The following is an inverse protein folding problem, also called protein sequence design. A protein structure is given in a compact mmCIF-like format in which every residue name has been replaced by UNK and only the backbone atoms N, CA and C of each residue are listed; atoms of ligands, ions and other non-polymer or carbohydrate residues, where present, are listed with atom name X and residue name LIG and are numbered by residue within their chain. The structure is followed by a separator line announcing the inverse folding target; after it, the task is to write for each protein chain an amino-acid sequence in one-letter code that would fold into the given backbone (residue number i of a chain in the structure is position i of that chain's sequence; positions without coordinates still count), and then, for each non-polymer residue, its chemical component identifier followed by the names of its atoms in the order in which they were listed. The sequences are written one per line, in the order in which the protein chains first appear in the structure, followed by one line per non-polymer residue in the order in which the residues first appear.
data_IF_752748646259
#
_entry.id   IF_752748646259
#
_cell.length_a   1.000
_cell.length_b   1.000
_cell.length_c   1.000
_cell.angle_alpha   90.00
_cell.angle_beta   90.00
_cell.angle_gamma   90.00
#
_symmetry.space_group_name_H-M   'P 1'
#
loop_
_entity.id
_entity.type
_entity.pdbx_description
1 polymer ?
#
# COMPACT_ATOMS: atom_id res chain seq x y z
N UNK A 1 -27.58 -23.25 -10.76
CA UNK A 1 -26.73 -22.76 -9.35
C UNK A 1 -26.17 -23.55 -8.79
N UNK A 2 -24.80 -22.73 -8.11
CA UNK A 2 -23.90 -23.44 -7.86
C UNK A 2 -24.17 -24.13 -6.28
N UNK A 3 -23.69 -25.59 -6.00
CA UNK A 3 -24.15 -26.04 -5.24
C UNK A 3 -23.92 -25.51 -3.58
N UNK A 4 -24.87 -25.55 -2.92
CA UNK A 4 -24.75 -24.53 -1.36
C UNK A 4 -23.15 -25.97 -0.85
N UNK A 5 -23.03 -26.93 -1.14
CA UNK A 5 -21.64 -27.67 -0.69
C UNK A 5 -20.42 -26.98 -1.00
N UNK A 6 -20.60 -26.54 -2.18
CA UNK A 6 -19.41 -26.47 -3.00
C UNK A 6 -19.31 -24.77 -2.49
N UNK A 7 -20.06 -23.75 -2.44
CA UNK A 7 -20.04 -22.67 -1.69
C UNK A 7 -19.37 -22.38 -0.35
N UNK A 8 -19.82 -23.49 0.37
CA UNK A 8 -19.05 -23.96 1.85
C UNK A 8 -17.81 -24.09 1.64
N UNK A 9 -17.28 -24.94 0.95
CA UNK A 9 -15.86 -25.40 0.64
C UNK A 9 -15.10 -24.04 0.30
N UNK A 10 -15.59 -23.48 -0.66
CA UNK A 10 -15.22 -22.04 -1.40
C UNK A 10 -15.02 -20.96 -0.17
N UNK A 11 -15.95 -21.21 0.45
CA UNK A 11 -15.98 -19.78 1.79
C UNK A 11 -14.58 -20.08 2.75
N UNK A 12 -14.53 -21.58 3.15
CA UNK A 12 -13.43 -22.04 3.74
C UNK A 12 -12.19 -21.71 3.24
N UNK A 13 -11.92 -21.79 2.04
CA UNK A 13 -11.01 -21.80 1.26
C UNK A 13 -10.43 -20.80 1.03
N UNK A 14 -11.00 -19.98 0.61
CA UNK A 14 -10.45 -18.46 0.76
C UNK A 14 -10.39 -18.19 2.30
N UNK A 15 -11.10 -17.63 3.13
CA UNK A 15 -10.83 -17.61 4.65
C UNK A 15 -9.70 -18.02 5.09
N UNK A 16 -9.52 -19.31 4.80
CA UNK A 16 -7.82 -19.91 4.89
C UNK A 16 -7.22 -19.38 4.45
N UNK A 17 -6.87 -19.09 3.25
CA UNK A 17 -5.98 -18.21 2.61
C UNK A 17 -5.21 -16.94 2.54
N UNK A 18 -6.85 -16.26 2.72
CA UNK A 18 -7.16 -14.48 3.18
C UNK A 18 -5.95 -14.42 4.47
N UNK A 19 -6.36 -15.39 5.28
CA UNK A 19 -5.68 -15.57 6.84
C UNK A 19 -3.87 -15.49 6.52
N UNK A 20 -3.70 -16.43 5.92
CA UNK A 20 -2.10 -16.21 5.68
C UNK A 20 -1.90 -15.65 4.81
N UNK A 21 -2.71 -14.78 3.77
CA UNK A 21 -2.07 -13.46 3.46
C UNK A 21 -1.90 -12.30 4.17
N UNK A 22 -3.11 -12.05 5.00
CA UNK A 22 -2.96 -11.03 5.62
C UNK A 22 -1.72 -11.22 6.66
N UNK A 23 -1.45 -12.71 7.50
CA UNK A 23 -0.33 -12.96 8.36
C UNK A 23 1.03 -12.48 7.54
N UNK A 24 1.36 -12.76 6.25
CA UNK A 24 2.59 -12.35 5.38
C UNK A 24 2.88 -11.16 5.54
N UNK A 25 1.36 -10.22 4.85
CA UNK A 25 1.20 -8.80 5.05
C UNK A 25 1.81 -7.74 6.08
N UNK A 26 1.22 -8.66 7.68
CA UNK A 26 1.92 -7.87 8.86
C UNK A 26 2.79 -8.02 8.98
N UNK A 27 3.64 -9.55 8.39
CA UNK A 27 5.07 -9.53 8.78
C UNK A 27 5.91 -9.03 8.05
N UNK A 28 5.67 -8.51 6.90
CA UNK A 28 6.49 -7.73 5.78
C UNK A 28 6.27 -6.62 6.53
N UNK A 29 5.62 -5.79 7.15
CA UNK A 29 5.29 -4.25 7.85
C UNK A 29 6.13 -4.72 8.85
N UNK A 30 6.15 -5.51 9.67
CA UNK A 30 7.36 -5.78 11.05
C UNK A 30 8.40 -5.94 10.74
N UNK A 31 9.29 -5.75 9.22
CA UNK A 31 10.55 -5.95 8.88
C UNK A 31 10.63 -4.51 7.68
N UNK A 32 9.15 -3.96 7.41
CA UNK A 32 10.18 -2.73 6.60
C UNK A 32 10.03 -1.66 7.55
N UNK A 33 11.68 -1.23 7.12
CA UNK A 33 12.29 -0.17 7.23
C UNK A 33 11.38 1.34 6.63
N UNK A 34 10.61 1.90 6.93
CA UNK A 34 10.20 3.23 6.28
C UNK A 34 11.12 4.46 5.85
N UNK A 35 12.46 4.35 6.23
CA UNK A 35 13.33 4.59 5.50
C UNK A 35 14.10 4.51 3.97
N UNK A 36 13.54 2.91 3.91
CA UNK A 36 14.40 2.11 2.71
C UNK A 36 13.28 1.79 1.54
N UNK A 37 13.37 2.29 0.83
CA UNK A 37 12.87 2.56 -0.62
C UNK A 37 12.24 0.84 -1.30
N UNK A 38 13.31 -0.09 -0.96
CA UNK A 38 13.19 -1.20 -1.55
C UNK A 38 11.59 -1.85 -0.82
N UNK A 39 12.11 -1.82 0.79
CA UNK A 39 11.41 -2.24 1.72
C UNK A 39 9.94 -2.12 1.53
N UNK A 40 10.23 0.06 1.53
CA UNK A 40 8.29 0.33 0.96
C UNK A 40 7.98 -0.31 -0.44
N UNK A 41 9.00 -0.22 -1.28
CA UNK A 41 8.11 -1.31 -2.44
C UNK A 41 7.65 -2.53 -2.89
N UNK A 42 8.30 -3.46 -1.63
CA UNK A 42 7.54 -4.69 -1.40
C UNK A 42 6.71 -4.57 -0.59
N UNK A 43 6.73 -3.54 0.73
CA UNK A 43 5.31 -3.43 1.06
C UNK A 43 4.06 -2.71 0.14
N UNK A 44 4.36 -1.95 -0.76
CA UNK A 44 3.40 -2.02 -1.50
C UNK A 44 2.64 -2.64 -2.19
N UNK A 45 3.44 -3.64 -2.70
CA UNK A 45 3.46 -4.81 -3.74
C UNK A 45 2.39 -5.77 -2.62
N UNK A 46 3.09 -5.85 -1.69
CA UNK A 46 2.06 -6.79 -0.41
C UNK A 46 0.68 -6.42 -0.16
N UNK A 47 0.87 -4.82 -0.13
CA UNK A 47 -0.72 -3.82 0.20
C UNK A 47 -1.46 -4.27 -0.77
N UNK A 48 -1.04 -3.91 -2.25
CA UNK A 48 -1.73 -4.31 -3.33
C UNK A 48 -2.18 -5.74 -3.66
N UNK A 49 -1.60 -6.66 -3.80
CA UNK A 49 -1.77 -8.22 -3.85
C UNK A 49 -3.42 -8.56 -2.77
N UNK A 50 -2.79 -8.08 -1.54
CA UNK A 50 -3.89 -8.48 -0.38
C UNK A 50 -5.10 -7.41 -0.55
N UNK A 51 -4.72 -6.40 -1.08
CA UNK A 51 -6.66 -5.65 -1.64
C UNK A 51 -7.05 -6.35 -2.66
N UNK A 52 -6.60 -6.60 -3.36
CA UNK A 52 -7.26 -7.68 -4.75
C UNK A 52 -7.67 -8.64 -4.61
N UNK A 53 -7.30 -9.65 -3.64
CA UNK A 53 -7.52 -10.73 -3.07
C UNK A 53 -8.62 -10.60 -2.33
N UNK A 54 -8.86 -9.57 -1.29
CA UNK A 54 -10.12 -9.36 -0.75
C UNK A 54 -11.47 -8.71 -1.60
N UNK A 55 -11.05 -7.51 -3.02
CA UNK A 55 -11.51 -7.23 -3.94
C UNK A 55 -12.49 -8.46 -4.41
N UNK A 56 -11.47 -9.57 -5.15
CA UNK A 56 -11.83 -10.56 -5.76
C UNK A 56 -12.75 -11.51 -5.14
N UNK A 57 -12.73 -11.39 -4.03
CA UNK A 57 -13.36 -12.48 -3.06
C UNK A 57 -14.65 -12.11 -2.52
N UNK A 58 -14.72 -10.85 -2.67
CA UNK A 58 -15.72 -9.63 -1.41
C UNK A 58 -17.26 -9.79 -1.60
N UNK A 59 -17.32 -10.95 -2.99
CA UNK A 59 -19.09 -11.84 -3.12
C UNK A 59 -19.29 -13.08 -1.76
N UNK A 60 -18.07 -13.69 -1.26
CA UNK A 60 -18.09 -14.19 -0.40
C UNK A 60 -17.58 -13.79 0.61
N UNK A 61 -17.16 -13.09 1.24
CA UNK A 61 -16.88 -12.12 2.72
C UNK A 61 -17.83 -11.39 3.14
N UNK A 62 -17.93 -11.14 4.87
CA UNK A 62 -18.64 -10.49 5.64
C UNK A 62 -18.31 -9.01 5.04
N UNK A 63 -19.92 -8.10 5.10
CA UNK A 63 -19.53 -6.79 4.46
C UNK A 63 -18.67 -6.03 5.37
N UNK A 64 -17.85 -6.33 6.76
CA UNK A 64 -17.04 -5.82 7.53
C UNK A 64 -15.76 -6.05 6.73
N UNK A 65 -15.32 -6.41 5.78
CA UNK A 65 -14.42 -6.69 5.37
C UNK A 65 -14.03 -5.02 4.01
N UNK A 66 -15.35 -4.57 4.11
CA UNK A 66 -15.32 -3.45 2.89
C UNK A 66 -14.27 -2.05 3.82
N UNK A 67 -14.31 -2.45 4.88
CA UNK A 67 -13.56 -1.14 5.57
C UNK A 67 -11.99 -1.66 5.55
N UNK A 68 -11.29 -3.13 5.76
CA UNK A 68 -9.94 -2.95 5.34
C UNK A 68 -9.92 -2.89 3.77
N UNK A 69 -10.65 -3.08 2.80
CA UNK A 69 -9.69 -2.93 1.62
C UNK A 69 -10.43 -1.47 1.48
N UNK A 70 -10.78 -0.60 2.14
CA UNK A 70 -10.66 1.14 2.31
C UNK A 70 -9.27 1.38 2.71
N UNK A 71 -9.10 0.43 3.98
CA UNK A 71 -7.73 1.10 4.65
C UNK A 71 -6.54 0.68 3.53
N UNK A 72 -6.58 -0.37 3.32
CA UNK A 72 -5.19 -0.85 2.10
C UNK A 72 -5.62 0.11 1.11
N UNK A 73 -6.59 0.62 0.85
CA UNK A 73 -6.72 1.67 -0.54
C UNK A 73 -5.81 2.92 0.17
N UNK A 74 -5.85 3.39 0.68
CA UNK A 74 -5.78 4.77 1.90
C UNK A 74 -3.80 4.39 1.94
N UNK A 75 -3.44 3.21 2.31
CA UNK A 75 -2.14 2.98 2.36
C UNK A 75 -1.45 2.68 1.17
N UNK A 76 -1.73 2.07 -0.17
CA UNK A 76 -1.65 1.97 -1.03
C UNK A 76 -1.47 3.17 -1.90
N UNK A 77 -2.73 4.22 -1.80
CA UNK A 77 -2.48 6.11 -2.02
C UNK A 77 -1.14 6.65 -1.39
N UNK A 78 -1.14 6.36 -0.39
CA UNK A 78 0.24 6.65 0.40
C UNK A 78 1.20 6.36 -0.16
N UNK A 79 1.60 4.77 -0.07
CA UNK A 79 2.78 4.09 -0.33
C UNK A 79 3.17 4.68 -2.03
N UNK A 80 1.98 4.94 -2.69
CA UNK A 80 2.18 5.12 -3.97
C UNK A 80 3.01 6.70 -4.14
N UNK A 81 2.30 7.72 -3.44
CA UNK A 81 2.79 9.06 -3.70
C UNK A 81 4.21 9.18 -3.18
N UNK A 82 4.90 8.41 -1.89
CA UNK A 82 5.82 7.92 -1.61
C UNK A 82 6.99 7.46 -2.83
N UNK A 83 6.59 6.63 -3.39
CA UNK A 83 7.29 6.48 -4.66
C UNK A 83 7.59 6.93 -5.67
N UNK A 84 6.45 7.45 -5.99
CA UNK A 84 6.13 8.61 -6.95
C UNK A 84 7.22 9.78 -7.10
N UNK A 85 7.66 10.08 -5.42
CA UNK A 85 8.21 11.22 -5.05
C UNK A 85 9.20 10.75 -5.67
N UNK A 86 10.17 9.49 -4.98
CA UNK A 86 11.20 9.17 -5.20
C UNK A 86 11.95 9.03 -6.24
N UNK A 87 10.59 8.38 -7.82
CA UNK A 87 10.88 8.39 -8.77
C UNK A 87 11.07 9.30 -9.70
N UNK A 88 10.79 10.80 -9.18
CA UNK A 88 10.43 12.58 -9.49
C UNK A 88 11.69 13.04 -9.56
N UNK A 89 12.13 12.75 -8.45
CA UNK A 89 13.69 13.09 -7.85
C UNK A 89 14.58 12.52 -8.79
N UNK A 90 14.90 11.37 -8.89
CA UNK A 90 15.59 10.52 -9.91
C UNK A 90 15.40 11.10 -11.28
N UNK A 91 14.68 11.78 -11.73
CA UNK A 91 14.11 12.28 -13.11
C UNK A 91 14.69 13.73 -13.12
N UNK A 92 14.43 14.35 -12.46
CA UNK A 92 14.57 15.68 -11.75
C UNK A 92 16.26 15.56 -11.77
N UNK A 93 17.13 14.87 -10.92
CA UNK A 93 18.19 14.86 -10.81
C UNK A 93 18.87 14.76 -12.47
N UNK A 94 18.30 13.76 -12.83
CA UNK A 94 19.05 13.46 -14.17
C UNK A 94 18.79 14.51 -15.60
N UNK A 95 17.59 15.14 -15.71
CA UNK A 95 17.71 16.39 -15.85
C UNK A 95 18.59 17.80 -15.54
N UNK A 96 18.67 17.73 -14.28
CA UNK A 96 19.48 18.83 -13.83
C UNK A 96 21.15 18.93 -14.51
N UNK A 97 21.55 17.40 -13.89
CA UNK A 97 23.25 16.90 -14.49
C UNK A 97 22.83 16.64 -16.27
N UNK A 98 21.83 16.87 -16.93
CA UNK A 98 21.97 16.91 -18.11
C UNK A 98 22.09 18.38 -19.08
N UNK A 99 22.16 19.15 -18.07
CA UNK A 99 21.30 20.70 -18.82
C UNK A 99 22.46 21.90 -18.38
N UNK A 100 23.08 22.61 -17.96
CA UNK A 100 23.44 24.12 -17.99
C UNK A 100 22.48 25.31 -17.83
N UNK A 101 21.23 24.81 -18.49
CA UNK A 101 20.19 25.92 -18.08
C UNK A 101 20.06 26.43 -16.71
N UNK A 102 20.02 27.87 -16.15
CA UNK A 102 19.80 27.67 -14.84
C UNK A 102 17.77 28.00 -14.58
N UNK A 103 17.63 28.22 -15.60
CA UNK A 103 16.01 28.22 -15.37
C UNK A 103 15.69 26.41 -15.26
N UNK A 104 16.10 25.81 -15.53
CA UNK A 104 16.10 23.96 -15.77
C UNK A 104 15.86 23.83 -14.07
N UNK A 105 17.45 24.43 -13.53
CA UNK A 105 17.31 23.96 -12.38
C UNK A 105 16.47 24.76 -11.28
N UNK A 106 16.49 25.84 -11.55
CA UNK A 106 15.30 26.51 -10.92
C UNK A 106 14.12 26.73 -10.82
N UNK A 107 13.48 25.40 -11.35
CA UNK A 107 11.90 25.26 -11.83
C UNK A 107 12.36 23.59 -11.21
N UNK A 108 13.46 22.95 -11.43
CA UNK A 108 13.43 21.57 -10.56
C UNK A 108 13.45 21.75 -9.56
N UNK A 109 14.07 22.24 -8.81
CA UNK A 109 14.14 22.88 -7.56
C UNK A 109 13.08 22.81 -6.81
N UNK A 110 12.15 24.35 -7.48
CA UNK A 110 10.85 24.19 -6.97
C UNK A 110 10.10 23.43 -6.93
N UNK A 111 9.97 22.36 -7.89
CA UNK A 111 8.96 21.19 -8.18
C UNK A 111 9.58 20.56 -7.19
N UNK A 112 10.57 20.05 -7.06
CA UNK A 112 11.02 19.30 -5.83
C UNK A 112 10.62 19.63 -4.44
N UNK A 113 11.41 20.88 -3.94
CA UNK A 113 10.48 21.44 -3.06
C UNK A 113 9.03 21.80 -2.88
N UNK A 114 7.93 21.81 -3.44
CA UNK A 114 6.75 21.63 -3.40
C UNK A 114 6.81 20.07 -3.09
N UNK A 115 7.06 19.15 -3.73
CA UNK A 115 7.00 17.71 -3.67
C UNK A 115 7.36 17.33 -2.33
N UNK A 116 8.50 17.48 -1.96
CA UNK A 116 8.99 16.97 -0.50
C UNK A 116 8.08 17.66 0.25
N UNK A 117 7.67 19.19 0.53
CA UNK A 117 6.26 19.69 1.43
C UNK A 117 5.20 18.80 1.39
N UNK A 118 5.11 17.96 0.27
CA UNK A 118 3.54 17.79 0.71
C UNK A 118 4.04 15.69 0.83
N UNK A 119 5.03 15.71 0.80
CA UNK A 119 5.17 14.46 2.07
C UNK A 119 4.61 14.65 3.06
N UNK A 120 4.99 15.39 4.27
CA UNK A 120 4.75 15.98 5.05
C UNK A 120 3.68 15.02 5.83
N UNK A 121 4.03 14.12 7.06
CA UNK A 121 2.96 13.56 7.22
C UNK A 121 2.57 12.32 7.12
N UNK A 122 2.46 12.24 5.95
CA UNK A 122 2.47 10.33 5.05
C UNK A 122 3.03 9.77 5.74
N UNK A 123 4.18 9.47 6.50
CA UNK A 123 4.45 8.19 7.32
C UNK A 123 3.65 8.25 8.62
N UNK A 124 3.62 9.14 9.41
CA UNK A 124 2.41 9.22 10.88
C UNK A 124 0.96 8.79 10.00
N UNK A 125 0.57 9.40 8.88
CA UNK A 125 -0.85 8.38 7.87
C UNK A 125 -0.71 7.33 7.86
N UNK A 126 0.24 6.62 7.53
CA UNK A 126 0.56 5.37 6.92
C UNK A 126 0.88 3.94 8.35
N UNK A 127 1.40 4.29 9.20
CA UNK A 127 1.69 4.18 10.69
C UNK A 127 0.16 4.04 11.10
N UNK A 128 -0.58 4.65 10.90
CA UNK A 128 -1.93 5.10 11.79
C UNK A 128 -2.95 4.59 11.14
N UNK A 129 -3.68 3.90 9.42
CA UNK A 129 -3.77 3.23 8.75
C UNK A 129 -3.73 1.87 9.10
N UNK A 130 -2.49 1.78 8.75
CA UNK A 130 -1.59 0.25 9.52
C UNK A 130 -1.75 -0.43 10.44
N UNK A 131 -2.36 0.52 11.57
CA UNK A 131 -2.41 0.24 12.53
C UNK A 131 -4.10 -0.31 12.76
N UNK A 132 -5.22 0.30 12.95
CA UNK A 132 -6.03 0.34 12.34
C UNK A 132 -6.68 -1.12 10.89
N UNK A 133 -5.95 -1.02 9.73
CA UNK A 133 -5.74 -2.52 9.38
C UNK A 133 -5.25 -3.72 10.10
N UNK A 134 -4.58 -3.52 10.78
CA UNK A 134 -4.14 -4.66 12.15
C UNK A 134 -4.63 -5.18 12.92
N UNK A 135 -5.73 -4.09 13.63
CA UNK A 135 -6.71 -4.15 14.70
C UNK A 135 -7.82 -5.03 14.30
N UNK A 136 -8.48 -4.50 12.83
CA UNK A 136 -9.13 -5.52 11.82
C UNK A 136 -8.59 -6.21 11.30
N UNK A 137 -7.78 -6.94 10.74
CA UNK A 137 -7.06 -8.08 10.54
C UNK A 137 -7.21 -9.04 11.80
N UNK A 138 -6.88 -8.90 12.74
CA UNK A 138 -7.26 -9.39 14.14
C UNK A 138 -8.43 -10.20 14.43
N UNK A 139 -9.09 -9.25 14.06
CA UNK A 139 -10.66 -9.21 14.26
C UNK A 139 -11.25 -10.43 12.81
N UNK A 140 -10.62 -10.38 11.96
CA UNK A 140 -11.28 -11.30 10.56
C UNK A 140 -10.55 -12.26 10.88
N UNK A 141 -8.95 -12.88 11.48
CA UNK A 141 -8.69 -13.89 11.62
C UNK A 141 -9.66 -15.05 12.81
N UNK A 142 -9.95 -14.69 13.84
CA UNK A 142 -10.53 -14.87 15.08
C UNK A 142 -12.13 -15.36 14.53
#
# INVERSE_FOLDING_TARGET
MVDDSVNLKLKKFVKERLNDWIRRALKRLKKTDFNNEEDLHKLRITAKNLRYSLETFSFVLKPSTKEMISRLKKIQDILGYIHDTQTFSAYLDNLILSSSDPEIHKESGWLLGYRLHSDQGLKSDLEKQWKKFKDQAKSFME
#
